data_IF_200953373280
#
_entry.id   IF_200953373280
#
_cell.length_a   1.000
_cell.length_b   1.000
_cell.length_c   1.000
_cell.angle_alpha   90.00
_cell.angle_beta   90.00
_cell.angle_gamma   90.00
#
_symmetry.space_group_name_H-M   'P 1'
#
loop_
_entity.id
_entity.type
_entity.pdbx_description
1 polymer ?
#
# COMPACT_ATOMS: atom_id res chain seq x y z
N UNK A 1 -21.74 -17.88 4.77
CA UNK A 1 -20.61 -16.95 4.37
C UNK A 1 -19.23 -17.62 5.14
N UNK A 2 -18.21 -17.67 4.01
CA UNK A 2 -16.92 -18.77 4.00
C UNK A 2 -16.15 -17.32 4.85
N UNK A 3 -15.16 -18.24 5.50
CA UNK A 3 -14.71 -17.54 7.32
C UNK A 3 -13.77 -16.28 6.28
N UNK A 4 -12.97 -15.98 5.55
CA UNK A 4 -12.12 -15.16 4.95
C UNK A 4 -13.05 -13.88 4.55
N UNK A 5 -14.52 -14.25 3.72
CA UNK A 5 -15.47 -13.05 3.69
C UNK A 5 -15.35 -12.59 4.71
N UNK A 6 -15.89 -13.56 5.53
CA UNK A 6 -16.47 -12.66 6.83
C UNK A 6 -15.25 -11.84 7.62
N UNK A 7 -14.15 -12.48 7.48
CA UNK A 7 -12.73 -11.65 8.21
C UNK A 7 -12.55 -10.20 7.07
N UNK A 8 -12.24 -10.17 5.73
CA UNK A 8 -12.75 -9.20 5.17
C UNK A 8 -13.77 -8.04 5.13
N UNK A 9 -14.64 -8.63 5.37
CA UNK A 9 -15.72 -8.27 5.71
C UNK A 9 -15.65 -6.91 7.27
N UNK A 10 -14.86 -7.82 8.30
CA UNK A 10 -14.25 -7.10 9.39
C UNK A 10 -13.46 -5.87 9.29
N UNK A 11 -12.28 -6.84 8.62
CA UNK A 11 -11.76 -5.39 8.22
C UNK A 11 -11.88 -4.46 7.66
N UNK A 12 -12.73 -4.41 6.48
CA UNK A 12 -13.33 -3.73 5.84
C UNK A 12 -14.06 -2.45 6.70
N UNK A 13 -15.23 -2.70 7.56
CA UNK A 13 -15.95 -1.93 8.73
C UNK A 13 -15.29 -1.77 9.83
N UNK A 14 -13.70 -2.29 9.73
CA UNK A 14 -12.86 -1.89 10.97
C UNK A 14 -12.08 -0.93 10.51
N UNK A 15 -11.80 -0.54 9.28
CA UNK A 15 -11.10 0.66 8.10
C UNK A 15 -11.79 1.78 8.49
N UNK A 16 -13.27 1.76 8.14
CA UNK A 16 -14.46 2.85 7.57
C UNK A 16 -14.09 3.43 9.32
N UNK A 17 -14.75 2.44 10.40
CA UNK A 17 -14.55 3.00 11.66
C UNK A 17 -13.42 3.58 12.55
N UNK A 18 -12.30 3.06 12.01
CA UNK A 18 -10.76 3.74 12.20
C UNK A 18 -10.50 5.23 11.62
N UNK A 19 -10.91 5.09 9.98
CA UNK A 19 -10.92 6.46 9.10
C UNK A 19 -11.95 7.41 9.72
N UNK A 20 -12.85 7.27 10.03
CA UNK A 20 -14.40 7.98 10.31
C UNK A 20 -13.95 8.35 11.72
N UNK A 21 -13.26 8.21 12.76
CA UNK A 21 -12.32 8.37 13.97
C UNK A 21 -11.08 9.34 13.59
N UNK A 22 -10.42 8.87 12.57
CA UNK A 22 -9.39 9.92 12.83
C UNK A 22 -9.44 11.17 12.11
N UNK A 23 -10.60 11.22 11.01
CA UNK A 23 -11.09 12.75 10.29
C UNK A 23 -11.72 13.16 11.37
N UNK A 24 -12.85 12.50 12.24
CA UNK A 24 -13.24 13.21 13.52
C UNK A 24 -12.19 14.04 14.36
N UNK A 25 -11.33 12.94 14.89
CA UNK A 25 -9.78 13.64 15.35
C UNK A 25 -9.54 15.30 15.09
N UNK A 26 -9.02 15.20 13.69
CA UNK A 26 -8.50 16.14 12.55
C UNK A 26 -9.88 17.38 13.13
N UNK A 27 -10.94 16.88 12.90
CA UNK A 27 -11.90 18.06 13.23
C UNK A 27 -12.15 18.90 14.15
N UNK A 28 -11.98 18.46 15.50
CA UNK A 28 -12.33 18.60 16.65
C UNK A 28 -10.59 19.15 17.38
N UNK A 29 -9.68 18.93 15.99
CA UNK A 29 -8.15 20.15 16.37
C UNK A 29 -7.45 18.93 16.95
N UNK A 30 -7.79 17.37 17.20
CA UNK A 30 -7.31 16.77 17.87
C UNK A 30 -5.74 16.01 16.57
N UNK A 31 -4.97 15.80 17.30
CA UNK A 31 -3.12 15.23 16.76
C UNK A 31 -4.22 14.19 15.93
N UNK A 32 -3.73 13.66 14.81
CA UNK A 32 -3.39 11.66 14.36
C UNK A 32 -1.82 11.74 14.63
N UNK A 33 -1.62 10.72 14.95
CA UNK A 33 -0.33 10.50 14.97
C UNK A 33 -0.16 8.92 13.87
N UNK A 34 1.48 8.12 14.53
CA UNK A 34 1.74 7.09 13.68
C UNK A 34 0.76 5.81 14.17
N UNK A 35 0.38 5.64 15.28
CA UNK A 35 -0.57 4.68 15.42
C UNK A 35 -1.75 4.72 14.02
N UNK A 36 -2.61 5.67 14.59
CA UNK A 36 -3.65 6.04 13.83
C UNK A 36 -3.33 5.46 12.21
N UNK A 37 -2.55 6.44 11.53
CA UNK A 37 -1.97 6.46 10.30
C UNK A 37 -1.42 4.34 9.45
N UNK A 38 -0.71 4.30 10.52
CA UNK A 38 -0.26 2.93 10.82
C UNK A 38 -1.05 1.50 10.99
N UNK A 39 -2.09 1.41 11.81
CA UNK A 39 -3.66 1.06 11.67
C UNK A 39 -4.36 1.23 10.62
N UNK A 40 -4.71 1.98 9.99
CA UNK A 40 -5.30 2.49 8.59
C UNK A 40 -4.69 1.60 8.14
N UNK A 41 -3.24 1.67 7.52
CA UNK A 41 -2.44 1.03 6.45
C UNK A 41 -2.48 -0.64 6.64
N UNK A 42 -2.39 -0.79 7.85
CA UNK A 42 -2.56 -2.71 8.11
C UNK A 42 -3.97 -2.91 7.83
N UNK A 43 -5.33 -1.97 8.01
CA UNK A 43 -6.43 -2.58 7.54
C UNK A 43 -6.76 -2.54 6.41
N UNK A 44 -6.30 -1.22 5.72
CA UNK A 44 -6.69 -1.70 3.99
C UNK A 44 -6.35 -2.61 3.49
N UNK A 45 -4.26 -2.75 3.96
CA UNK A 45 -3.78 -3.93 3.32
C UNK A 45 -4.66 -5.09 3.46
N UNK A 46 -5.11 -5.68 4.69
CA UNK A 46 -5.39 -6.59 5.16
C UNK A 46 -6.57 -6.85 4.14
N UNK A 47 -7.31 -5.88 4.26
CA UNK A 47 -8.84 -5.96 3.64
C UNK A 47 -8.98 -6.30 2.17
N UNK A 48 -7.68 -5.70 1.66
CA UNK A 48 -7.45 -6.10 0.02
C UNK A 48 -7.17 -7.50 -0.61
N UNK A 49 -6.09 -7.47 0.59
CA UNK A 49 -5.95 -9.21 0.40
C UNK A 49 -6.64 -9.89 0.56
N UNK A 50 -7.90 -9.93 2.07
CA UNK A 50 -8.88 -11.26 2.13
C UNK A 50 -9.64 -10.73 0.76
N UNK A 51 -10.31 -10.13 0.58
CA UNK A 51 -10.59 -10.24 -0.81
C UNK A 51 -10.59 -10.29 -2.28
N UNK A 52 -9.36 -10.19 -2.09
CA UNK A 52 -8.63 -10.35 -3.40
C UNK A 52 -8.21 -12.26 -3.61
N UNK A 53 -7.35 -12.64 -2.77
CA UNK A 53 -7.20 -13.74 -2.90
C UNK A 53 -7.61 -14.88 -2.21
N UNK A 54 -7.44 -16.23 -2.81
CA UNK A 54 -8.31 -17.19 -2.56
C UNK A 54 -7.61 -17.84 -1.48
N UNK A 55 -8.02 -18.62 -0.91
CA UNK A 55 -7.64 -19.83 0.61
C UNK A 55 -7.69 -21.27 0.29
N UNK A 56 -6.76 -21.88 0.30
CA UNK A 56 -6.52 -23.23 0.08
C UNK A 56 -7.41 -24.15 0.93
N UNK A 57 -7.15 -23.58 1.80
CA UNK A 57 -8.77 -24.28 3.17
C UNK A 57 -10.19 -23.77 3.01
N UNK A 58 -10.71 -22.81 1.72
CA UNK A 58 -11.69 -22.52 1.54
C UNK A 58 -11.81 -22.89 -0.01
N UNK A 59 -10.91 -23.49 -0.73
CA UNK A 59 -10.76 -24.16 -2.10
C UNK A 59 -11.46 -23.27 -2.86
N UNK A 60 -10.91 -21.85 -2.57
CA UNK A 60 -11.75 -20.96 -3.74
C UNK A 60 -11.09 -19.92 -4.46
N UNK A 61 -11.66 -18.65 -4.94
CA UNK A 61 -11.05 -17.66 -5.58
C UNK A 61 -9.49 -17.91 -6.47
N UNK A 62 -8.75 -16.96 -6.50
CA UNK A 62 -7.64 -16.85 -7.39
C UNK A 62 -6.43 -17.40 -6.21
N UNK A 63 -5.48 -18.15 -6.85
CA UNK A 63 -4.31 -18.45 -6.06
C UNK A 63 -3.59 -17.27 -6.54
N UNK A 64 -2.36 -17.01 -5.64
CA UNK A 64 -1.22 -16.50 -6.30
C UNK A 64 -0.41 -17.07 -6.87
N UNK A 65 -0.27 -18.58 -6.43
CA UNK A 65 0.90 -18.90 -7.38
C UNK A 65 0.30 -19.85 -8.65
N UNK A 66 -1.27 -19.80 -9.31
CA UNK A 66 -1.77 -20.11 -10.11
C UNK A 66 -0.95 -18.99 -11.47
N UNK A 67 -1.21 -19.52 -12.54
CA UNK A 67 -0.69 -18.48 -13.46
C UNK A 67 -1.62 -17.32 -14.09
N UNK A 68 -2.84 -17.30 -13.32
CA UNK A 68 -3.45 -15.89 -13.52
C UNK A 68 -2.88 -15.06 -12.36
N UNK A 69 -2.97 -15.56 -10.89
CA UNK A 69 -2.11 -15.27 -9.88
C UNK A 69 -0.96 -14.40 -10.06
N UNK A 70 -0.06 -14.87 -10.69
CA UNK A 70 1.26 -14.86 -11.05
C UNK A 70 1.44 -13.64 -12.51
N UNK A 71 0.77 -13.39 -13.20
CA UNK A 71 0.55 -12.31 -14.25
C UNK A 71 -0.01 -11.46 -13.35
N UNK A 72 -1.31 -11.24 -12.33
CA UNK A 72 -1.83 -10.29 -11.30
C UNK A 72 -0.86 -9.65 -10.68
N UNK A 73 -0.09 -10.42 -9.91
CA UNK A 73 1.23 -10.32 -9.31
C UNK A 73 2.01 -9.10 -9.99
N UNK A 74 2.52 -9.97 -10.69
CA UNK A 74 3.57 -8.90 -11.66
C UNK A 74 2.99 -7.73 -12.26
N UNK A 75 2.17 -7.39 -12.86
CA UNK A 75 1.40 -6.38 -13.22
C UNK A 75 0.91 -5.26 -12.15
N UNK A 76 0.11 -5.75 -11.04
CA UNK A 76 0.11 -5.01 -10.31
C UNK A 76 1.15 -4.70 -9.48
N UNK A 77 2.55 -5.03 -9.16
CA UNK A 77 3.55 -4.97 -8.47
C UNK A 77 4.48 -3.50 -9.58
N UNK A 78 4.42 -4.14 -10.59
CA UNK A 78 4.76 -2.65 -11.51
C UNK A 78 4.14 -1.71 -11.55
N UNK A 79 2.61 -1.49 -11.34
CA UNK A 79 1.58 -0.55 -11.08
C UNK A 79 2.02 0.22 -9.37
N UNK A 80 2.31 -0.70 -8.81
CA UNK A 80 2.39 0.09 -7.38
C UNK A 80 3.53 0.42 -7.36
N UNK A 81 4.66 0.35 -8.15
CA UNK A 81 5.75 0.51 -7.58
C UNK A 81 5.76 2.25 -8.38
N UNK A 82 5.08 2.64 -9.18
CA UNK A 82 4.90 3.60 -10.40
C UNK A 82 3.80 4.65 -9.21
N UNK A 83 2.78 4.00 -8.91
CA UNK A 83 2.24 4.76 -7.78
C UNK A 83 2.70 5.36 -6.27
N UNK A 84 3.56 4.24 -6.06
CA UNK A 84 4.26 4.87 -4.49
C UNK A 84 5.44 5.56 -5.15
N UNK A 85 5.74 5.98 -6.38
CA UNK A 85 7.17 6.67 -7.02
C UNK A 85 6.41 8.28 -7.16
N UNK A 86 5.32 8.07 -7.77
CA UNK A 86 4.69 9.46 -7.66
C UNK A 86 3.61 9.75 -6.48
N UNK A 87 3.70 8.76 -5.24
CA UNK A 87 3.27 9.35 -3.94
C UNK A 87 4.44 10.19 -3.05
N UNK A 88 5.05 9.44 -3.52
CA UNK A 88 7.14 10.28 -3.04
C UNK A 88 6.79 11.52 -3.37
N UNK A 89 6.77 11.18 -4.85
CA UNK A 89 7.03 12.87 -5.92
C UNK A 89 5.97 13.89 -5.16
N UNK A 90 4.92 13.22 -5.25
CA UNK A 90 3.87 14.86 -4.46
C UNK A 90 4.08 14.97 -2.90
N UNK A 91 4.92 14.10 -1.95
CA UNK A 91 5.02 14.04 -1.03
C UNK A 91 6.16 15.38 -0.36
N UNK A 92 6.66 15.05 -1.38
CA UNK A 92 8.25 16.24 -1.65
C UNK A 92 8.05 17.28 -1.91
N UNK A 93 7.37 17.27 -3.45
CA UNK A 93 6.41 19.02 -3.69
C UNK A 93 5.62 19.18 -2.89
N UNK A 94 4.66 18.57 -1.84
CA UNK A 94 3.41 19.46 -1.12
C UNK A 94 4.66 19.61 0.63
N UNK A 95 5.85 19.24 0.88
CA UNK A 95 6.61 19.35 1.88
C UNK A 95 7.26 20.42 2.03
N UNK A 96 8.05 20.40 0.26
CA UNK A 96 8.14 22.10 -0.08
C UNK A 96 7.72 23.52 0.05
N UNK A 97 6.44 22.89 -0.74
CA UNK A 97 5.59 24.26 -0.50
C UNK A 97 5.03 24.63 1.33
N UNK A 98 5.07 23.66 1.61
CA UNK A 98 4.80 23.63 3.20
C UNK A 98 6.02 24.69 4.03
N UNK A 99 7.16 23.79 3.91
CA UNK A 99 8.41 24.14 4.15
C UNK A 99 9.40 24.95 4.36
N UNK A 100 8.76 25.36 2.70
CA UNK A 100 9.96 26.37 2.09
C UNK A 100 11.39 25.99 1.58
N UNK A 101 11.86 24.61 2.19
CA UNK A 101 13.14 24.06 2.19
C UNK A 101 13.18 22.61 1.38
N UNK A 102 13.84 22.28 1.16
CA UNK A 102 13.61 20.28 0.30
C UNK A 102 13.94 19.85 1.81
N UNK A 103 13.29 18.88 1.85
CA UNK A 103 13.74 17.46 2.96
C UNK A 103 14.48 16.69 2.02
N UNK A 104 15.88 16.62 2.71
CA UNK A 104 17.11 15.34 2.19
C UNK A 104 16.17 13.98 2.56
N UNK A 105 15.58 13.72 3.19
CA UNK A 105 15.38 12.60 3.32
C UNK A 105 14.50 11.85 2.67
N UNK A 106 13.12 12.98 2.20
CA UNK A 106 12.15 12.67 1.17
C UNK A 106 12.95 12.71 -0.25
N UNK A 107 14.06 13.42 -0.67
CA UNK A 107 15.09 13.74 -1.18
C UNK A 107 15.14 12.05 -1.74
N UNK A 108 16.54 11.64 -0.62
CA UNK A 108 16.97 10.26 -0.99
C UNK A 108 15.71 8.89 -1.40
N UNK A 109 14.73 9.07 -0.56
CA UNK A 109 13.88 8.22 -0.84
C UNK A 109 13.27 7.92 -2.16
N UNK A 110 13.06 9.36 -2.82
CA UNK A 110 12.75 9.44 -4.43
C UNK A 110 13.90 9.37 -4.97
N UNK A 111 14.87 9.15 -5.11
CA UNK A 111 16.55 9.08 -5.54
C UNK A 111 16.71 7.32 -5.37
N UNK A 112 16.59 6.47 -4.51
CA UNK A 112 16.60 5.27 -4.14
C UNK A 112 14.98 4.60 -4.95
N UNK A 113 13.95 5.25 -4.59
CA UNK A 113 12.92 5.43 -5.61
C UNK A 113 12.86 4.65 -6.74
N UNK A 114 13.28 5.68 -7.42
CA UNK A 114 14.06 5.59 -8.70
C UNK A 114 14.59 4.80 -9.32
N UNK A 115 15.76 4.46 -8.74
CA UNK A 115 17.19 3.33 -8.58
C UNK A 115 16.55 2.23 -9.02
N UNK A 116 15.68 2.14 -7.95
CA UNK A 116 15.35 0.12 -7.37
C UNK A 116 15.10 -0.28 -8.46
N UNK A 117 13.86 -0.07 -9.50
CA UNK A 117 13.48 -0.98 -10.51
C UNK A 117 14.35 -1.39 -11.79
N UNK A 118 15.17 -0.42 -12.20
CA UNK A 118 16.50 -0.37 -13.36
C UNK A 118 17.18 -1.38 -12.51
N UNK A 119 17.52 -0.96 -11.36
CA UNK A 119 18.74 -1.58 -11.00
C UNK A 119 18.26 -3.20 -10.83
N UNK A 120 16.85 -3.84 -10.05
CA UNK A 120 16.63 -4.77 -10.32
C UNK A 120 16.36 -5.69 -11.56
N UNK A 121 15.81 -4.83 -12.21
CA UNK A 121 15.56 -5.59 -13.69
C UNK A 121 17.09 -5.68 -14.35
N UNK A 122 18.34 -4.90 -14.78
CA UNK A 122 19.29 -4.87 -14.86
C UNK A 122 20.00 -6.30 -14.19
N UNK A 123 19.81 -6.24 -12.87
CA UNK A 123 20.53 -7.93 -12.00
C UNK A 123 19.80 -8.78 -12.36
N UNK A 124 18.59 -8.66 -12.46
CA UNK A 124 17.66 -10.32 -12.80
C UNK A 124 17.72 -10.62 -14.61
N UNK A 125 17.91 -9.31 -15.26
CA UNK A 125 18.32 -9.66 -16.70
C UNK A 125 19.76 -10.58 -17.09
N UNK A 126 20.27 -11.04 -15.88
CA UNK A 126 21.74 -11.50 -16.11
C UNK A 126 21.49 -13.10 -15.71
N UNK A 127 20.38 -13.44 -15.18
CA UNK A 127 19.87 -14.89 -15.00
C UNK A 127 19.32 -15.49 -16.14
N UNK A 128 19.07 -14.71 -17.40
CA UNK A 128 18.44 -15.39 -19.13
C UNK A 128 20.04 -14.82 -19.86
#
# INVERSE_FOLDING_TARGET
MNSRKIAGLLYGVATIIVLGFSIYKIVIGEEIGFNEITTIGILVSTYFTMITWGSREEKDGIFPDDELGQRITEKSAKIGYFVLLIAIFIALVVDKIINGDSNIVLLLLMTLAMVTLPTIEYIYSKKF
#
